data_IF_534895922504
#
_entry.id   IF_534895922504
#
_cell.length_a   1.000
_cell.length_b   1.000
_cell.length_c   1.000
_cell.angle_alpha   90.00
_cell.angle_beta   90.00
_cell.angle_gamma   90.00
#
_symmetry.space_group_name_H-M   'P 1'
#
loop_
_entity.id
_entity.type
_entity.pdbx_description
1 polymer ?
#
# COMPACT_ATOMS: atom_id res chain seq x y z
N UNK A 1 -12.70 13.27 0.52
CA UNK A 1 -12.64 11.73 1.09
C UNK A 1 -11.56 11.80 2.25
N UNK A 2 -11.86 10.52 2.96
CA UNK A 2 -10.34 10.43 3.51
C UNK A 2 -9.76 9.27 3.14
N UNK A 3 -8.26 8.75 3.60
CA UNK A 3 -8.03 7.61 2.48
C UNK A 3 -7.54 6.72 3.32
N UNK A 4 -7.60 7.16 5.05
CA UNK A 4 -7.10 6.46 5.59
C UNK A 4 -8.44 6.00 6.78
N UNK A 5 -9.29 4.60 6.68
CA UNK A 5 -10.12 4.29 7.55
C UNK A 5 -9.62 3.81 8.53
N UNK A 6 -10.95 3.57 9.19
CA UNK A 6 -10.50 2.41 10.89
C UNK A 6 -10.34 1.00 10.25
N UNK A 7 -10.37 0.53 9.39
CA UNK A 7 -9.96 -1.07 8.45
C UNK A 7 -8.70 -0.51 7.28
N UNK A 8 -8.22 -0.48 7.30
CA UNK A 8 -7.20 0.00 5.94
C UNK A 8 -7.40 1.27 5.48
N UNK A 9 -6.73 1.31 4.21
CA UNK A 9 -6.30 2.52 3.35
C UNK A 9 -7.61 2.08 1.90
N UNK A 10 -7.79 3.25 1.68
CA UNK A 10 -9.42 3.20 0.51
C UNK A 10 -9.20 4.40 -0.63
N UNK A 11 -9.02 4.38 -1.80
CA UNK A 11 -8.85 5.08 -2.53
C UNK A 11 -8.85 4.52 -3.81
N UNK A 12 -9.65 5.74 -5.03
CA UNK A 12 -8.99 5.54 -6.34
C UNK A 12 -8.13 5.25 -7.07
N UNK A 13 -7.68 4.19 -7.56
CA UNK A 13 -6.10 3.86 -8.12
C UNK A 13 -6.03 4.73 -9.12
N UNK A 14 -4.58 5.09 -8.91
CA UNK A 14 -3.95 6.08 -9.86
C UNK A 14 -4.57 7.96 -9.39
N UNK A 15 -5.27 7.58 -8.92
CA UNK A 15 -5.97 9.39 -8.74
C UNK A 15 -6.04 10.01 -6.82
N UNK A 16 -5.98 9.01 -6.15
CA UNK A 16 -5.60 9.46 -4.55
C UNK A 16 -4.65 8.03 -4.04
N UNK A 17 -5.52 6.98 -4.37
CA UNK A 17 -4.09 5.82 -3.96
C UNK A 17 -3.43 5.77 -5.31
N UNK A 18 -1.82 6.23 -4.91
CA UNK A 18 -0.69 6.08 -6.04
C UNK A 18 0.12 5.11 -5.38
N UNK A 19 1.03 4.78 -6.67
CA UNK A 19 2.58 4.27 -5.99
C UNK A 19 3.08 4.75 -5.40
N UNK A 20 3.41 6.11 -5.61
CA UNK A 20 4.15 7.28 -4.79
C UNK A 20 3.61 6.70 -3.09
N UNK A 21 2.31 7.05 -2.81
CA UNK A 21 1.79 7.05 -1.64
C UNK A 21 1.92 5.70 -1.21
N UNK A 22 1.93 4.20 -1.80
CA UNK A 22 1.89 3.25 -1.19
C UNK A 22 3.21 2.60 -1.23
N UNK A 23 4.41 3.51 -1.53
CA UNK A 23 5.87 3.15 -1.21
C UNK A 23 6.19 4.28 -0.07
N UNK A 24 5.47 5.54 0.14
CA UNK A 24 5.32 5.96 1.49
C UNK A 24 4.98 5.24 2.95
N UNK A 25 3.96 4.95 2.39
CA UNK A 25 3.29 3.71 3.47
C UNK A 25 4.01 2.78 3.93
N UNK A 26 4.44 1.54 2.63
CA UNK A 26 5.77 0.81 2.81
C UNK A 26 6.46 1.14 3.63
N UNK A 27 7.41 2.30 3.64
CA UNK A 27 8.49 2.67 4.49
C UNK A 27 8.11 2.94 5.75
N UNK A 28 6.95 3.69 5.82
CA UNK A 28 6.21 4.07 7.29
C UNK A 28 6.21 2.42 8.17
N UNK A 29 5.22 1.94 7.62
CA UNK A 29 5.24 0.36 8.07
C UNK A 29 6.27 -0.13 8.66
N UNK A 30 7.42 -0.22 7.34
CA UNK A 30 8.78 -1.33 7.84
C UNK A 30 9.47 -0.59 9.21
N UNK A 31 9.43 0.53 9.87
CA UNK A 31 9.88 1.58 10.72
C UNK A 31 8.84 1.17 12.07
N UNK A 32 7.51 0.94 12.27
CA UNK A 32 6.73 -0.02 13.27
C UNK A 32 6.84 -1.10 13.61
N UNK A 33 7.08 -2.31 11.91
CA UNK A 33 7.30 -3.73 12.30
C UNK A 33 8.69 -3.83 13.18
N UNK A 34 8.73 -5.01 13.90
CA UNK A 34 9.80 -5.26 14.74
C UNK A 34 9.84 -7.11 13.82
N UNK A 35 9.91 -6.63 12.33
CA UNK A 35 10.30 -7.79 11.62
C UNK A 35 11.60 -7.86 10.67
N UNK A 36 12.25 -8.87 10.24
CA UNK A 36 13.02 -8.14 8.98
C UNK A 36 12.70 -8.76 7.69
N UNK A 37 11.42 -8.77 7.71
CA UNK A 37 10.75 -9.48 6.49
C UNK A 37 9.27 -9.69 6.46
N UNK A 38 8.24 -8.95 5.64
CA UNK A 38 6.59 -9.11 5.48
C UNK A 38 6.18 -9.53 4.07
N UNK A 39 5.55 -10.27 4.02
CA UNK A 39 4.56 -11.21 3.40
C UNK A 39 3.35 -9.72 2.47
N UNK A 40 3.99 -9.62 1.70
CA UNK A 40 2.91 -8.48 0.36
C UNK A 40 1.78 -8.91 -0.40
N UNK A 41 0.51 -9.16 -0.60
CA UNK A 41 -0.66 -10.13 -1.72
C UNK A 41 -0.84 -8.91 -2.16
N UNK A 42 -1.69 -9.37 -3.58
CA UNK A 42 -2.78 -8.66 -4.24
C UNK A 42 -3.76 -9.52 -4.38
N UNK A 43 -5.05 -8.88 -4.83
CA UNK A 43 -5.93 -9.14 -5.56
C UNK A 43 -5.87 -9.15 -7.38
N UNK A 44 -6.82 -9.65 -7.99
CA UNK A 44 -6.97 -9.72 -9.38
C UNK A 44 -7.01 -8.60 -10.07
N UNK A 45 -7.34 -7.31 -9.46
CA UNK A 45 -7.07 -5.64 -10.21
C UNK A 45 -6.22 -5.74 -11.13
N UNK A 46 -6.59 -4.58 -12.31
CA UNK A 46 -5.30 -4.23 -13.24
C UNK A 46 -3.83 -3.92 -12.35
N UNK A 47 -4.57 -3.26 -11.37
CA UNK A 47 -3.52 -2.27 -10.96
C UNK A 47 -2.91 -2.58 -9.66
N UNK A 48 -3.20 -4.16 -9.14
CA UNK A 48 -2.50 -5.17 -8.10
C UNK A 48 -1.48 -5.36 -8.58
N UNK A 49 -0.72 -5.47 -9.43
CA UNK A 49 1.07 -5.84 -9.59
C UNK A 49 1.35 -4.43 -8.97
N UNK A 50 1.03 -3.60 -10.04
CA UNK A 50 1.85 -2.01 -9.54
C UNK A 50 2.14 -2.01 -8.43
N UNK A 51 1.11 -1.90 -7.00
CA UNK A 51 0.49 -2.01 -5.76
C UNK A 51 1.77 -2.50 -5.01
N UNK A 52 1.52 -3.64 -5.24
CA UNK A 52 2.50 -4.83 -5.19
C UNK A 52 4.29 -4.48 -4.82
N UNK A 53 4.40 -3.95 -6.06
CA UNK A 53 5.89 -3.46 -6.55
C UNK A 53 6.13 -2.56 -5.63
N UNK A 54 5.26 -1.20 -5.35
CA UNK A 54 5.16 -0.22 -5.06
C UNK A 54 5.75 -0.46 -3.56
N UNK A 55 5.18 -1.36 -2.96
CA UNK A 55 5.36 -1.83 -1.54
C UNK A 55 6.91 -2.43 -1.27
N UNK A 56 7.27 -3.25 -2.11
CA UNK A 56 7.61 -4.52 -2.30
C UNK A 56 9.28 -3.76 -2.25
#
# INVERSE_FOLDING_TARGET
>A
MELFGSSGIRGVALRYLTPALVLDIAKAAGTVWDADRVAVARDTRTTGELFANAAA
#
